data_IF_723340011767
#
_entry.id   IF_723340011767
#
_cell.length_a   1.000
_cell.length_b   1.000
_cell.length_c   1.000
_cell.angle_alpha   90.00
_cell.angle_beta   90.00
_cell.angle_gamma   90.00
#
_symmetry.space_group_name_H-M   'P 1'
#
loop_
_entity.id
_entity.type
_entity.pdbx_description
1 polymer ?
#
# COMPACT_ATOMS: atom_id res chain seq x y z
N UNK A 1 25.83 1.09 21.95
CA UNK A 1 24.64 -0.25 21.73
C UNK A 1 24.90 -1.21 20.39
N UNK A 2 25.25 -1.90 20.02
CA UNK A 2 25.12 -2.78 18.93
C UNK A 2 24.24 -2.91 18.45
N UNK A 3 23.07 -1.99 18.03
CA UNK A 3 22.37 -2.21 17.17
C UNK A 3 22.11 -3.43 16.82
N UNK A 4 21.73 -4.31 17.56
CA UNK A 4 21.38 -5.88 16.57
C UNK A 4 19.77 -5.40 15.56
N UNK A 5 20.20 -5.68 14.21
CA UNK A 5 19.50 -5.97 13.44
C UNK A 5 18.32 -6.50 13.67
N UNK A 6 17.29 -6.66 12.60
CA UNK A 6 16.02 -7.62 13.03
C UNK A 6 16.28 -8.68 12.00
N UNK A 7 16.86 -10.00 12.53
CA UNK A 7 16.69 -11.48 12.15
C UNK A 7 15.67 -11.91 11.05
N UNK A 8 15.59 -10.98 9.88
CA UNK A 8 14.34 -10.84 8.92
C UNK A 8 14.68 -10.33 7.92
N UNK A 9 14.60 -11.26 6.93
CA UNK A 9 14.65 -10.52 5.11
C UNK A 9 13.55 -10.41 3.91
N UNK A 10 13.57 -9.88 3.32
CA UNK A 10 12.33 -10.11 1.99
C UNK A 10 13.07 -10.86 1.18
N UNK A 11 12.16 -11.82 0.83
CA UNK A 11 13.04 -13.01 -0.14
C UNK A 11 12.53 -13.28 -1.38
N UNK A 12 11.11 -12.34 -1.79
CA UNK A 12 10.74 -13.04 -3.20
C UNK A 12 9.49 -11.91 -2.64
N UNK A 13 9.34 -11.35 -4.50
CA UNK A 13 8.30 -10.93 -4.58
C UNK A 13 7.74 -10.92 -5.79
N UNK A 14 6.39 -10.67 -5.53
CA UNK A 14 4.65 -11.05 -7.09
C UNK A 14 3.97 -10.05 -6.88
N UNK A 15 3.76 -9.75 -8.47
CA UNK A 15 2.84 -8.31 -8.59
C UNK A 15 2.21 -9.03 -9.77
N UNK A 16 0.78 -8.52 -10.17
CA UNK A 16 -0.25 -8.51 -11.46
C UNK A 16 -0.11 -7.46 -11.69
N UNK A 17 -0.15 -7.43 -13.00
CA UNK A 17 -0.54 -6.17 -14.06
C UNK A 17 -1.52 -4.98 -13.87
N UNK A 18 -1.38 -4.08 -13.17
CA UNK A 18 -1.86 -3.08 -12.80
C UNK A 18 -2.75 -2.71 -13.96
N UNK A 19 -4.11 -2.93 -13.85
CA UNK A 19 -5.39 -2.16 -14.55
C UNK A 19 -6.01 -1.60 -14.41
N UNK A 20 -6.94 -0.87 -15.31
CA UNK A 20 -8.39 0.07 -14.90
C UNK A 20 -9.45 -0.40 -14.99
N UNK A 21 -9.39 -1.72 -15.16
CA UNK A 21 -10.78 -2.72 -15.04
C UNK A 21 -10.23 -3.95 -14.28
N UNK A 22 -10.60 -4.51 -13.04
CA UNK A 22 -10.56 -5.38 -12.59
C UNK A 22 -11.20 -6.84 -13.34
N UNK A 23 -10.76 -7.68 -13.59
CA UNK A 23 -11.01 -8.43 -14.16
C UNK A 23 -11.44 -10.11 -14.10
N UNK A 24 -10.41 -10.14 -12.75
CA UNK A 24 -10.94 -11.46 -11.83
C UNK A 24 -10.96 -11.20 -10.43
N UNK A 25 -11.52 -11.88 -9.77
CA UNK A 25 -11.80 -11.59 -8.26
C UNK A 25 -10.69 -11.03 -7.46
N UNK A 26 -10.71 -10.53 -6.56
CA UNK A 26 -9.99 -9.76 -5.68
C UNK A 26 -8.74 -10.92 -4.98
N UNK A 27 -9.75 -11.92 -4.57
CA UNK A 27 -8.96 -13.04 -3.69
C UNK A 27 -8.52 -13.95 -5.11
N UNK A 28 -8.49 -14.11 -6.16
CA UNK A 28 -7.64 -14.83 -7.14
C UNK A 28 -6.75 -13.83 -7.51
N UNK A 29 -6.91 -12.61 -7.97
CA UNK A 29 -5.63 -11.55 -8.07
C UNK A 29 -4.35 -11.66 -6.81
N UNK A 30 -5.01 -11.81 -5.64
CA UNK A 30 -3.84 -11.74 -4.39
C UNK A 30 -3.57 -13.27 -4.36
N UNK A 31 -3.87 -14.48 -4.74
CA UNK A 31 -3.77 -15.43 -4.35
C UNK A 31 -2.62 -15.97 -5.80
N UNK A 32 -2.75 -15.05 -6.98
CA UNK A 32 -1.54 -15.10 -7.93
C UNK A 32 -0.70 -14.27 -7.49
N UNK A 33 -0.62 -13.12 -6.96
CA UNK A 33 0.38 -12.39 -6.27
C UNK A 33 1.57 -13.10 -5.30
N UNK A 34 0.72 -13.44 -4.75
CA UNK A 34 1.40 -14.65 -3.56
C UNK A 34 2.27 -15.74 -4.35
N UNK A 35 1.71 -16.37 -4.86
CA UNK A 35 2.10 -17.57 -5.79
C UNK A 35 3.41 -17.09 -6.48
N UNK A 36 3.13 -16.10 -7.12
CA UNK A 36 4.40 -15.50 -7.81
C UNK A 36 5.63 -14.68 -6.82
N UNK A 37 5.25 -14.57 -5.50
CA UNK A 37 6.46 -14.24 -4.64
C UNK A 37 6.46 -15.16 -4.11
N UNK A 38 6.30 -16.62 -3.57
CA UNK A 38 6.39 -17.57 -3.16
C UNK A 38 7.46 -17.96 -4.00
N UNK A 39 6.76 -18.53 -5.85
CA UNK A 39 8.04 -18.77 -6.35
C UNK A 39 9.63 -18.04 -6.57
N UNK A 40 9.22 -16.45 -6.85
CA UNK A 40 10.29 -16.15 -6.80
C UNK A 40 11.04 -16.43 -5.92
N UNK A 41 11.15 -16.49 -4.91
CA UNK A 41 12.25 -17.27 -3.37
C UNK A 41 12.32 -18.48 -3.43
N UNK A 42 11.44 -19.32 -4.18
CA UNK A 42 12.24 -20.62 -4.47
C UNK A 42 11.33 -21.26 -3.04
N UNK A 43 10.15 -20.91 -2.25
CA UNK A 43 9.70 -21.33 -0.77
C UNK A 43 8.40 -22.28 -1.74
N UNK A 44 8.59 -23.51 -1.07
CA UNK A 44 7.26 -24.45 -0.90
C UNK A 44 6.19 -23.44 -0.21
N UNK A 45 5.03 -22.75 -0.66
CA UNK A 45 3.33 -22.33 -0.28
C UNK A 45 3.28 -23.07 1.44
N UNK A 46 3.65 -24.40 1.84
CA UNK A 46 2.93 -25.06 3.03
C UNK A 46 4.26 -24.87 4.16
N UNK A 47 5.64 -24.09 3.24
CA UNK A 47 5.95 -23.49 4.20
C UNK A 47 5.90 -22.56 5.33
N UNK A 48 4.99 -21.56 4.73
CA UNK A 48 4.68 -20.64 4.84
C UNK A 48 3.18 -20.52 5.54
N UNK A 49 3.60 -19.77 6.74
CA UNK A 49 2.75 -19.87 8.29
C UNK A 49 2.32 -18.49 8.93
N UNK A 50 2.12 -17.50 8.09
CA UNK A 50 1.96 -16.09 8.05
C UNK A 50 1.23 -15.72 6.98
N UNK A 51 0.16 -14.61 7.19
CA UNK A 51 -0.47 -13.72 6.23
C UNK A 51 -0.67 -12.11 6.77
N UNK A 52 -0.06 -11.27 6.10
CA UNK A 52 -0.98 -9.92 6.12
C UNK A 52 -2.07 -9.90 4.60
N UNK A 53 -2.91 -9.44 5.29
CA UNK A 53 -3.90 -8.90 3.80
C UNK A 53 -4.15 -7.42 4.47
N UNK A 54 -3.68 -6.32 2.89
CA UNK A 54 -4.32 -5.22 2.73
C UNK A 54 -5.13 -4.99 2.20
N UNK A 55 -6.06 -4.10 2.61
CA UNK A 55 -7.21 -3.84 1.47
C UNK A 55 -7.91 -2.38 1.59
N UNK A 56 -7.94 -1.98 0.79
CA UNK A 56 -8.53 -0.21 1.10
C UNK A 56 -10.25 0.07 1.00
N UNK A 57 -10.62 -0.98 1.08
CA UNK A 57 -12.47 -0.99 1.18
C UNK A 57 -12.83 -2.31 1.95
N UNK A 58 -14.05 -2.50 2.20
CA UNK A 58 -14.46 -3.27 3.43
C UNK A 58 -15.63 -3.83 2.50
N UNK A 59 -16.04 -4.88 3.03
CA UNK A 59 -15.65 -5.98 3.84
C UNK A 59 -14.22 -6.15 3.00
N UNK A 60 -12.98 -6.58 3.40
CA UNK A 60 -11.82 -7.22 2.90
C UNK A 60 -12.22 -8.71 2.46
N UNK A 61 -11.70 -9.18 1.38
CA UNK A 61 -11.57 -10.94 1.55
C UNK A 61 -11.20 -11.45 2.36
N UNK A 62 -11.66 -12.38 2.86
CA UNK A 62 -11.15 -13.50 3.80
C UNK A 62 -9.78 -13.93 3.55
N UNK A 63 -8.70 -13.63 4.64
CA UNK A 63 -7.34 -13.85 4.77
C UNK A 63 -7.16 -15.40 4.41
N UNK A 64 -8.65 -16.25 5.65
CA UNK A 64 -8.46 -17.60 5.43
C UNK A 64 -8.32 -18.03 4.16
N UNK A 65 -9.56 -17.95 2.94
CA UNK A 65 -9.53 -17.97 1.58
C UNK A 65 -8.16 -18.16 0.88
N UNK A 66 -7.74 -16.68 1.14
CA UNK A 66 -6.67 -16.47 0.31
C UNK A 66 -5.53 -17.59 0.88
N UNK A 67 -5.34 -17.65 2.05
CA UNK A 67 -4.18 -18.46 2.74
C UNK A 67 -4.39 -19.97 2.29
N UNK A 68 -5.92 -20.51 2.20
CA UNK A 68 -6.22 -21.75 1.65
C UNK A 68 -5.28 -21.83 -0.03
N UNK A 69 -6.45 -20.50 -0.51
CA UNK A 69 -6.03 -20.95 -2.20
C UNK A 69 -4.83 -20.73 -2.52
N UNK A 70 -3.52 -20.33 -1.75
CA UNK A 70 -2.21 -20.35 -1.97
C UNK A 70 -1.29 -21.76 -1.89
N UNK A 71 -1.97 -22.30 -0.65
CA UNK A 71 -1.56 -23.76 0.01
C UNK A 71 -0.95 -23.36 0.99
N UNK A 72 -0.95 -23.06 2.34
CA UNK A 72 -0.65 -22.49 3.52
C UNK A 72 -1.41 -23.85 4.39
N UNK A 73 -0.96 -24.43 4.83
CA UNK A 73 -1.35 -25.44 5.41
C UNK A 73 -1.63 -25.32 7.04
N UNK A 74 -0.91 -24.44 7.39
CA UNK A 74 -0.59 -24.54 9.31
C UNK A 74 -0.45 -22.62 8.97
N UNK A 75 -1.08 -22.14 9.39
CA UNK A 75 -1.10 -20.67 9.40
C UNK A 75 -1.21 -20.54 10.83
N UNK A 76 -0.26 -19.80 11.27
CA UNK A 76 0.02 -19.49 12.65
C UNK A 76 0.04 -18.12 12.71
N UNK A 77 -0.10 -17.33 11.99
CA UNK A 77 -0.40 -15.92 11.96
C UNK A 77 -0.50 -14.88 10.83
N UNK A 78 -1.34 -14.29 11.46
CA UNK A 78 -2.19 -13.52 10.47
C UNK A 78 -2.74 -12.16 11.02
N UNK A 79 -2.42 -11.19 10.38
CA UNK A 79 -3.14 -9.97 10.20
C UNK A 79 -3.65 -9.47 9.28
N UNK A 80 -5.04 -8.57 9.19
CA UNK A 80 -5.65 -7.74 8.48
C UNK A 80 -5.72 -6.41 8.54
N UNK A 81 -5.31 -5.75 7.37
CA UNK A 81 -5.37 -4.25 7.49
C UNK A 81 -3.66 -3.35 7.54
N UNK A 82 -3.49 -1.88 8.05
CA UNK A 82 -2.56 -1.77 7.46
C UNK A 82 -2.22 -1.00 6.12
N UNK A 83 -1.45 0.13 6.46
CA UNK A 83 -1.75 1.10 5.17
C UNK A 83 0.33 0.88 4.88
N UNK A 84 0.44 1.24 3.65
CA UNK A 84 1.72 1.48 3.14
C UNK A 84 2.46 0.19 3.75
N UNK A 85 3.92 0.58 4.38
CA UNK A 85 5.00 -0.03 4.66
C UNK A 85 4.97 -0.53 6.30
N UNK A 86 4.12 -0.06 6.72
CA UNK A 86 3.62 -0.43 8.46
C UNK A 86 3.46 -2.18 8.47
N UNK A 87 3.11 -2.43 7.56
CA UNK A 87 2.44 -4.56 7.79
C UNK A 87 3.70 -4.91 7.70
N UNK A 88 4.83 -4.51 6.50
CA UNK A 88 6.23 -5.13 6.69
C UNK A 88 6.88 -5.38 7.96
N UNK A 89 6.61 -4.47 9.15
CA UNK A 89 7.62 -3.49 10.05
C UNK A 89 6.79 -4.82 11.21
N UNK A 90 5.11 -4.85 11.27
CA UNK A 90 4.44 -6.05 12.09
C UNK A 90 4.72 -7.29 11.97
N UNK A 91 4.65 -7.33 10.52
CA UNK A 91 5.64 -9.23 10.11
C UNK A 91 6.67 -9.72 10.37
N UNK A 92 7.42 -8.46 10.17
CA UNK A 92 8.72 -8.67 10.88
C UNK A 92 8.95 -8.96 12.39
N UNK A 93 8.06 -8.32 13.46
CA UNK A 93 8.02 -8.07 14.32
C UNK A 93 7.45 -9.94 15.25
N UNK A 94 6.54 -10.64 13.91
CA UNK A 94 6.14 -11.62 14.50
C UNK A 94 6.91 -12.77 14.40
N UNK A 95 7.95 -12.89 12.91
CA UNK A 95 9.00 -13.64 13.08
C UNK A 95 10.17 -13.54 13.41
N UNK A 96 10.10 -12.30 13.88
CA UNK A 96 11.56 -12.34 15.45
C UNK A 96 11.18 -12.95 16.52
N UNK A 97 9.78 -12.34 17.41
CA UNK A 97 9.50 -13.11 18.38
C UNK A 97 8.60 -14.20 18.15
N UNK A 98 9.03 -15.25 16.75
CA UNK A 98 8.92 -16.87 16.78
C UNK A 98 7.25 -16.96 16.64
N UNK A 99 6.58 -15.66 16.75
CA UNK A 99 5.25 -16.26 16.24
C UNK A 99 5.05 -17.45 14.75
N UNK A 100 5.59 -16.95 14.36
CA UNK A 100 5.47 -17.18 12.71
C UNK A 100 7.26 -17.59 12.49
N UNK A 101 7.49 -18.39 11.29
CA UNK A 101 8.76 -18.09 10.49
C UNK A 101 8.81 -17.34 9.24
N UNK A 102 7.84 -17.77 8.42
CA UNK A 102 7.80 -16.86 7.24
C UNK A 102 6.28 -15.96 6.99
N UNK A 103 6.14 -15.49 6.54
CA UNK A 103 4.91 -14.17 5.79
C UNK A 103 4.73 -13.58 4.89
N UNK A 104 3.50 -13.69 4.05
CA UNK A 104 3.14 -13.26 3.00
C UNK A 104 2.90 -12.00 3.17
N UNK A 105 3.19 -10.57 2.92
CA UNK A 105 2.26 -9.42 3.03
C UNK A 105 1.64 -9.12 1.44
N UNK A 106 0.28 -9.20 1.74
CA UNK A 106 -0.25 -9.14 0.17
C UNK A 106 -0.80 -7.80 0.34
N UNK A 107 -0.72 -6.69 -0.20
CA UNK A 107 -1.97 -5.94 -0.93
C UNK A 107 -2.95 -5.83 -2.24
N UNK A 108 -4.25 -5.46 -1.55
CA UNK A 108 -4.87 -5.72 -2.89
C UNK A 108 -5.46 -4.24 -3.23
N UNK A 109 -5.30 -3.95 -4.51
CA UNK A 109 -5.80 -2.77 -5.16
C UNK A 109 -6.81 -2.69 -5.71
N UNK A 110 -8.18 -2.31 -5.37
CA UNK A 110 -9.75 -2.09 -6.25
C UNK A 110 -9.87 -1.31 -6.16
N UNK A 111 -9.46 0.10 -7.04
CA UNK A 111 -10.30 1.42 -6.77
C UNK A 111 -11.62 1.56 -7.79
N UNK A 112 -12.13 0.44 -7.85
CA UNK A 112 -13.62 0.54 -8.51
C UNK A 112 -14.40 1.13 -7.09
N UNK A 113 -13.93 0.77 -6.11
CA UNK A 113 -14.50 0.77 -4.56
C UNK A 113 -14.81 2.22 -4.41
N UNK A 114 -15.32 3.16 -3.72
CA UNK A 114 -15.19 4.07 -3.46
C UNK A 114 -14.40 4.61 -2.53
N UNK A 115 -13.07 4.46 -2.68
CA UNK A 115 -12.05 4.67 -1.70
C UNK A 115 -12.62 5.87 -0.08
N UNK A 116 -13.39 6.76 -0.17
CA UNK A 116 -13.67 7.99 0.10
C UNK A 116 -14.46 8.42 0.21
N UNK A 117 -15.71 7.84 -0.16
CA UNK A 117 -17.12 8.57 0.47
C UNK A 117 -17.19 8.45 1.63
N UNK A 118 -17.76 9.58 2.16
CA UNK A 118 -17.89 9.73 3.84
C UNK A 118 -18.97 8.49 4.13
N UNK A 119 -19.11 7.92 4.97
CA UNK A 119 -19.77 6.91 5.48
C UNK A 119 -21.07 7.36 5.73
N UNK A 120 -22.01 7.64 4.76
CA UNK A 120 -23.85 8.21 4.97
C UNK A 120 -24.33 6.83 5.33
N UNK A 121 -24.86 7.01 6.60
CA UNK A 121 -25.62 6.31 7.04
C UNK A 121 -26.82 6.15 5.77
N UNK A 122 -27.20 5.02 5.18
CA UNK A 122 -28.23 5.74 4.05
C UNK A 122 -29.76 5.66 4.86
N UNK A 123 -30.23 5.12 6.14
CA UNK A 123 -31.25 4.89 6.73
C UNK A 123 -31.52 7.05 7.40
N UNK A 124 -30.57 7.32 7.61
CA UNK A 124 -30.64 8.65 7.82
C UNK A 124 -30.30 9.53 7.59
N UNK A 125 -29.01 9.69 6.35
CA UNK A 125 -28.87 10.56 5.49
C UNK A 125 -27.93 11.05 6.22
N UNK A 126 -27.41 10.46 7.62
CA UNK A 126 -26.12 11.15 8.36
C UNK A 126 -24.69 10.67 8.76
N UNK A 127 -23.90 11.22 8.87
CA UNK A 127 -22.46 10.96 8.57
C UNK A 127 -21.92 10.81 10.00
N UNK A 128 -21.72 9.26 10.36
CA UNK A 128 -21.15 8.97 11.61
C UNK A 128 -19.47 9.58 11.88
N UNK A 129 -19.18 8.91 13.17
CA UNK A 129 -17.57 9.64 14.10
C UNK A 129 -17.29 11.21 13.29
N UNK A 130 -15.93 11.23 13.27
CA UNK A 130 -15.10 12.94 12.63
C UNK A 130 -15.82 13.44 11.82
N UNK A 131 -15.89 12.39 10.85
CA UNK A 131 -16.42 12.68 9.26
C UNK A 131 -17.68 13.68 9.64
N UNK A 132 -18.49 13.84 10.84
CA UNK A 132 -19.85 14.21 11.06
C UNK A 132 -19.75 16.25 11.42
N UNK A 133 -18.21 16.47 11.79
CA UNK A 133 -17.31 17.82 12.06
C UNK A 133 -16.85 18.30 10.50
N UNK A 134 -16.46 17.39 9.32
CA UNK A 134 -15.89 17.50 8.01
C UNK A 134 -16.76 17.46 6.94
N UNK A 135 -17.56 16.42 6.66
CA UNK A 135 -18.17 16.43 5.52
C UNK A 135 -19.37 17.67 5.08
N UNK A 136 -20.31 18.39 6.09
CA UNK A 136 -21.08 19.10 6.19
C UNK A 136 -20.43 20.43 5.42
N UNK A 137 -18.76 20.53 5.43
CA UNK A 137 -18.46 21.96 5.28
C UNK A 137 -17.27 21.46 4.01
N UNK A 138 -17.78 20.54 3.21
CA UNK A 138 -17.39 19.98 1.57
C UNK A 138 -16.02 19.42 2.23
N UNK A 139 -15.74 19.09 3.20
CA UNK A 139 -14.48 18.24 3.41
C UNK A 139 -14.89 16.44 3.08
N UNK A 140 -14.87 15.90 2.39
CA UNK A 140 -15.66 14.56 1.88
C UNK A 140 -14.46 13.70 1.19
N UNK A 141 -13.79 14.24 1.21
CA UNK A 141 -12.36 13.68 0.25
C UNK A 141 -11.04 13.80 0.93
N UNK A 142 -10.46 12.75 1.10
CA UNK A 142 -8.63 12.93 1.34
C UNK A 142 -8.09 13.54 0.53
N UNK A 143 -8.45 14.16 -0.60
CA UNK A 143 -7.72 14.63 -1.33
C UNK A 143 -7.69 16.37 -0.83
N UNK A 144 -9.06 16.84 -0.48
CA UNK A 144 -9.39 17.97 0.24
C UNK A 144 -8.36 18.67 1.36
N UNK A 145 -8.48 17.32 1.92
CA UNK A 145 -7.23 17.49 3.39
C UNK A 145 -5.98 17.62 3.13
N UNK A 146 -5.71 17.00 1.80
CA UNK A 146 -4.42 16.84 1.33
C UNK A 146 -3.96 18.53 0.53
N UNK A 147 -4.91 19.23 0.21
CA UNK A 147 -4.78 20.05 -0.47
C UNK A 147 -4.90 21.34 0.91
N UNK A 148 -5.66 21.35 1.94
CA UNK A 148 -5.50 21.84 3.18
C UNK A 148 -3.64 22.26 3.61
N UNK A 149 -3.23 20.74 3.55
CA UNK A 149 -2.00 20.49 4.19
C UNK A 149 -1.11 20.89 3.27
N UNK A 150 -0.80 21.04 1.57
CA UNK A 150 -0.07 21.37 0.99
C UNK A 150 -0.57 22.78 0.64
N UNK A 151 -1.57 23.74 0.93
CA UNK A 151 -1.41 25.17 1.31
C UNK A 151 -0.74 25.37 2.55
N UNK A 152 -1.04 24.96 3.41
CA UNK A 152 0.01 25.43 4.59
C UNK A 152 1.00 25.22 4.50
N UNK A 153 1.39 23.88 3.42
CA UNK A 153 3.26 23.77 3.89
C UNK A 153 3.99 24.61 2.93
N UNK A 154 2.83 25.18 1.61
CA UNK A 154 3.36 26.22 0.68
C UNK A 154 3.82 27.66 1.14
N UNK A 155 3.19 27.67 2.23
CA UNK A 155 2.65 29.13 2.94
C UNK A 155 3.52 29.44 3.81
N UNK A 156 4.17 28.20 4.65
CA UNK A 156 4.95 27.69 5.58
C UNK A 156 6.76 28.27 5.15
N UNK A 157 6.73 27.80 4.09
CA UNK A 157 8.04 27.46 3.62
C UNK A 157 7.92 28.24 1.88
N UNK A 158 7.02 29.00 1.85
CA UNK A 158 7.32 29.69 0.18
C UNK A 158 7.46 29.18 -0.95
N UNK A 159 7.05 27.76 -0.83
CA UNK A 159 6.90 26.47 -1.75
C UNK A 159 5.90 27.19 -3.00
N UNK A 160 6.68 27.37 -4.23
CA UNK A 160 5.45 27.55 -5.13
C UNK A 160 5.32 25.95 -5.78
N UNK A 161 4.25 26.61 -6.50
CA UNK A 161 3.78 25.27 -7.98
C UNK A 161 4.41 24.33 -8.34
N UNK A 162 5.13 25.23 -9.16
CA UNK A 162 6.74 24.75 -10.13
C UNK A 162 7.00 23.42 -9.01
N UNK A 163 7.28 24.51 -7.61
CA UNK A 163 8.57 23.09 -7.39
C UNK A 163 7.79 22.26 -6.68
N UNK A 164 6.70 22.14 -6.38
CA UNK A 164 5.61 20.39 -6.05
C UNK A 164 5.81 19.47 -7.49
N UNK A 165 5.62 20.48 -8.74
CA UNK A 165 5.54 19.60 -9.74
C UNK A 165 6.75 18.69 -10.25
N UNK A 166 7.87 18.73 -9.40
CA UNK A 166 9.09 17.97 -9.36
C UNK A 166 8.69 16.62 -9.21
N UNK A 167 7.79 16.26 -8.02
CA UNK A 167 7.90 15.15 -7.27
C UNK A 167 7.02 14.34 -8.51
N UNK A 168 5.65 14.67 -8.76
CA UNK A 168 5.21 13.66 -10.18
C UNK A 168 5.49 13.62 -11.47
N UNK A 169 6.96 14.49 -11.79
CA UNK A 169 7.66 14.30 -13.33
C UNK A 169 8.00 13.36 -13.15
N UNK A 170 9.04 13.63 -11.64
CA UNK A 170 10.40 12.69 -11.53
C UNK A 170 9.79 11.05 -11.47
N UNK A 171 8.46 11.21 -10.89
CA UNK A 171 7.93 9.31 -10.68
C UNK A 171 7.26 9.57 -11.96
N UNK A 172 6.84 9.92 -12.89
CA UNK A 172 6.98 9.57 -14.17
C UNK A 172 7.89 9.18 -15.13
N UNK A 173 9.27 9.87 -15.09
CA UNK A 173 10.62 9.48 -15.50
C UNK A 173 10.93 7.72 -14.90
N UNK A 174 10.76 7.62 -13.72
CA UNK A 174 11.21 6.56 -13.34
C UNK A 174 10.03 4.96 -13.55
N UNK A 175 8.39 5.93 -13.82
CA UNK A 175 8.02 4.39 -14.38
C UNK A 175 7.61 4.53 -15.82
N UNK A 176 8.72 5.34 -16.71
CA UNK A 176 8.94 5.00 -18.51
C UNK A 176 10.19 4.00 -18.17
N UNK A 177 10.53 4.08 -16.93
CA UNK A 177 11.45 2.68 -16.91
C UNK A 177 11.36 1.68 -16.92
N UNK A 178 9.99 1.46 -15.82
CA UNK A 178 9.12 0.18 -15.81
C UNK A 178 7.95 -0.29 -16.20
N UNK A 179 8.45 -1.69 -17.02
CA UNK A 179 7.30 -1.88 -18.40
C UNK A 179 6.03 -2.23 -17.61
N UNK A 180 6.01 -2.21 -16.64
CA UNK A 180 5.11 -2.69 -15.58
C UNK A 180 3.94 -1.38 -15.53
N UNK A 181 4.37 -0.24 -15.32
CA UNK A 181 3.61 0.87 -15.08
C UNK A 181 2.61 1.28 -16.32
N UNK A 182 1.67 1.72 -15.44
CA UNK A 182 0.74 1.91 -16.58
C UNK A 182 0.72 3.42 -17.23
N UNK A 183 1.59 4.17 -16.80
CA UNK A 183 1.64 5.56 -17.54
C UNK A 183 3.07 5.07 -18.18
N UNK A 184 3.01 5.09 -19.43
CA UNK A 184 4.19 5.21 -20.81
C UNK A 184 4.38 6.23 -21.32
N UNK A 185 3.99 7.62 -20.93
CA UNK A 185 4.26 8.72 -21.77
C UNK A 185 5.39 10.01 -20.50
N UNK A 186 6.25 10.75 -20.84
CA UNK A 186 6.85 11.51 -20.74
C UNK A 186 5.81 12.22 -20.15
N UNK A 187 6.03 12.99 -19.17
CA UNK A 187 5.54 14.49 -18.80
C UNK A 187 5.90 15.99 -18.21
N UNK A 188 5.86 17.04 -18.95
CA UNK A 188 6.55 17.82 -18.53
C UNK A 188 5.80 19.07 -17.66
N UNK A 189 6.43 20.14 -17.26
CA UNK A 189 6.30 20.99 -16.15
C UNK A 189 4.84 21.70 -16.69
N UNK A 190 5.01 21.82 -18.12
CA UNK A 190 3.64 22.77 -18.44
C UNK A 190 2.40 21.45 -18.84
N UNK A 191 2.49 20.13 -18.93
CA UNK A 191 1.45 19.20 -18.84
C UNK A 191 1.01 19.34 -17.00
N UNK A 192 1.60 19.27 -16.14
CA UNK A 192 1.70 19.37 -15.18
C UNK A 192 0.49 20.91 -14.64
N UNK A 193 1.18 21.92 -14.99
CA UNK A 193 0.59 23.07 -14.76
C UNK A 193 -0.68 23.29 -15.60
N UNK A 194 -0.85 22.35 -16.44
CA UNK A 194 -2.05 22.81 -17.40
C UNK A 194 -3.13 21.67 -16.84
N UNK A 195 -2.86 20.62 -16.46
CA UNK A 195 -3.90 19.95 -15.53
C UNK A 195 -4.99 20.03 -14.67
N UNK A 196 -6.02 19.46 -14.48
CA UNK A 196 -6.82 19.75 -13.86
C UNK A 196 -6.92 20.21 -12.30
N UNK A 197 -6.96 20.97 -11.94
CA UNK A 197 -6.97 21.60 -10.97
C UNK A 197 -7.88 20.23 -9.88
N UNK A 198 -7.61 19.26 -8.84
CA UNK A 198 -8.61 18.26 -8.34
C UNK A 198 -9.21 19.23 -6.86
N UNK A 199 -8.22 19.91 -5.57
CA UNK A 199 -8.33 20.68 -4.66
C UNK A 199 -7.68 21.12 -4.82
N UNK A 200 -7.53 22.35 -4.81
CA UNK A 200 -6.51 23.99 -4.77
C UNK A 200 -5.64 23.40 -3.80
N UNK A 201 -4.26 23.21 -3.43
CA UNK A 201 -3.57 23.50 -5.09
C UNK A 201 -2.79 22.17 -5.40
N UNK A 202 -3.97 21.26 -5.03
CA UNK A 202 -3.18 19.93 -5.67
C UNK A 202 -4.20 19.32 -6.87
N UNK A 203 -3.10 18.91 -7.73
CA UNK A 203 -3.60 18.70 -9.78
C UNK A 203 -3.83 17.51 -9.63
N UNK A 204 -4.17 17.03 -11.48
CA UNK A 204 -4.66 15.75 -11.41
C UNK A 204 -3.17 14.81 -11.52
N UNK A 205 -2.08 15.42 -11.73
CA UNK A 205 -1.13 14.48 -10.96
C UNK A 205 -0.48 14.37 -10.16
N UNK A 206 -0.79 14.87 -8.54
CA UNK A 206 -0.65 14.44 -7.97
C UNK A 206 -1.33 13.69 -6.97
N UNK A 207 -2.23 12.94 -7.34
CA UNK A 207 -2.94 11.84 -7.31
C UNK A 207 -2.60 10.98 -8.38
N UNK A 208 -3.16 9.97 -6.91
CA UNK A 208 -2.69 7.87 -7.36
C UNK A 208 -3.72 8.20 -8.62
N UNK A 209 -2.88 7.21 -9.36
CA UNK A 209 -4.18 6.89 -10.55
C UNK A 209 -5.09 5.24 -9.71
N UNK A 210 -6.40 5.39 -10.12
CA UNK A 210 -7.06 4.34 -10.37
C UNK A 210 -6.77 3.18 -10.72
N UNK A 211 -6.26 2.14 -10.16
CA UNK A 211 -5.69 0.90 -10.67
C UNK A 211 -5.99 -0.32 -10.08
N UNK A 212 -6.41 -1.71 -10.48
CA UNK A 212 -6.61 -2.61 -9.72
C UNK A 212 -5.26 -3.85 -9.75
N UNK A 213 -5.21 -4.37 -9.19
CA UNK A 213 -4.04 -5.52 -9.13
C UNK A 213 -3.57 -5.94 -7.53
N UNK A 214 -2.86 -6.65 -7.25
CA UNK A 214 -2.40 -7.14 -6.12
C UNK A 214 -1.07 -6.82 -6.21
N UNK A 215 0.02 -6.57 -5.16
CA UNK A 215 1.37 -6.89 -5.10
C UNK A 215 1.18 -7.60 -3.43
N UNK A 216 2.79 -8.66 -3.90
CA UNK A 216 3.45 -9.24 -2.72
C UNK A 216 4.54 -9.54 -2.46
N UNK A 217 4.88 -9.52 -0.96
CA UNK A 217 6.45 -9.67 -0.32
C UNK A 217 6.46 -10.66 0.18
N UNK A 218 7.33 -12.04 0.26
CA UNK A 218 7.49 -12.91 1.64
C UNK A 218 8.49 -12.63 1.95
N UNK A 219 8.70 -12.57 3.71
CA UNK A 219 9.53 -12.39 4.75
C UNK A 219 9.85 -13.47 5.08
N UNK A 220 11.09 -14.01 5.73
CA UNK A 220 11.29 -14.56 6.45
C UNK A 220 12.30 -14.61 7.19
N UNK A 221 12.74 -15.91 8.29
CA UNK A 221 13.97 -15.65 8.93
C UNK A 221 15.48 -15.48 8.31
N UNK A 222 15.90 -14.99 9.01
CA UNK A 222 17.27 -14.78 8.63
C UNK A 222 18.63 -16.23 8.22
N UNK A 223 18.37 -16.98 9.03
CA UNK A 223 18.46 -18.53 8.38
C UNK A 223 18.13 -19.15 7.36
N UNK A 224 16.74 -19.46 7.40
CA UNK A 224 16.35 -20.17 6.20
C UNK A 224 16.03 -18.59 4.57
N UNK A 225 16.47 -17.23 5.09
CA UNK A 225 16.81 -16.21 3.93
C UNK A 225 17.98 -16.84 2.84
N UNK A 226 18.94 -17.72 3.79
CA UNK A 226 20.34 -17.77 3.03
C UNK A 226 20.39 -18.74 2.29
N UNK A 227 19.60 -19.64 2.43
CA UNK A 227 18.78 -21.18 1.59
C UNK A 227 18.01 -20.50 0.52
N UNK A 228 17.72 -19.38 -0.30
CA UNK A 228 16.53 -19.58 -0.92
C UNK A 228 17.43 -18.68 -2.37
N UNK A 229 16.40 -18.67 -3.47
CA UNK A 229 16.68 -18.52 -4.99
C UNK A 229 17.88 -16.98 -4.96
N UNK A 230 17.38 -16.14 -4.03
CA UNK A 230 17.88 -14.52 -4.12
C UNK A 230 18.75 -14.38 -3.53
N UNK A 231 19.48 -13.60 -3.43
CA UNK A 231 20.09 -12.71 -2.13
C UNK A 231 19.11 -11.89 -1.52
N UNK A 232 19.36 -12.10 0.03
CA UNK A 232 17.73 -11.50 1.20
C UNK A 232 18.20 -10.35 1.12
N UNK A 233 17.05 -9.38 1.51
CA UNK A 233 17.11 -8.06 1.39
C UNK A 233 16.91 -8.02 3.10
N UNK A 234 17.76 -7.56 3.65
CA UNK A 234 17.03 -7.73 5.35
C UNK A 234 16.89 -6.34 5.87
N UNK A 235 15.68 -6.37 6.61
CA UNK A 235 14.83 -5.16 7.21
C UNK A 235 16.22 -5.06 8.59
N UNK A 236 17.04 -3.60 8.41
CA UNK A 236 17.38 -3.01 9.14
C UNK A 236 16.32 -2.49 10.51
N UNK A 237 15.68 -2.12 10.55
CA UNK A 237 14.98 -1.51 11.02
C UNK A 237 13.55 -1.25 10.71
N UNK A 238 12.78 -0.98 11.53
CA UNK A 238 11.35 0.33 11.06
C UNK A 238 10.84 0.53 12.31
N UNK A 239 10.15 1.84 11.91
CA UNK A 239 9.22 2.60 12.89
C UNK A 239 7.78 3.36 12.25
N UNK A 240 7.19 2.91 12.95
CA UNK A 240 5.91 3.54 12.91
C UNK A 240 4.90 4.70 13.59
N UNK A 241 4.91 5.69 13.60
CA UNK A 241 3.58 6.10 14.66
C UNK A 241 2.44 6.83 14.12
N UNK A 242 1.14 6.96 14.85
CA UNK A 242 0.01 7.36 14.89
C UNK A 242 0.12 8.72 14.73
N UNK A 243 -0.22 9.98 14.44
CA UNK A 243 -0.42 11.47 14.42
C UNK A 243 -1.52 11.24 15.78
N UNK A 244 -1.54 11.23 16.81
CA UNK A 244 -2.70 11.02 17.38
C UNK A 244 -3.88 12.51 17.76
N UNK A 245 -2.96 13.73 17.23
CA UNK A 245 -3.42 14.96 17.17
C UNK A 245 -3.67 15.05 15.58
N UNK A 246 -4.98 15.14 15.41
CA UNK A 246 -5.83 15.75 14.12
C UNK A 246 -5.37 16.93 13.52
N UNK A 247 -5.33 17.83 14.36
CA UNK A 247 -5.26 18.84 15.11
C UNK A 247 -4.00 20.23 14.66
N UNK A 248 -2.55 19.30 14.39
CA UNK A 248 -1.80 19.75 13.89
C UNK A 248 -0.95 19.62 12.50
N UNK A 249 -2.48 19.61 11.79
CA UNK A 249 -2.42 19.22 10.17
C UNK A 249 -2.78 21.38 9.84
#
# INVERSE_FOLDING_TARGET
MKTEHMKVAIVGCGYTKATRKLEKPETEIAIEACLMAAKDAGMDPSEIDGINVQVHHYPPPETQTIAQGIGITNLRWNQDGGLGILPAGVAAQAIDAGECNSVLVVKIMNTIAPISTPQIDPSTGRVGNWQQFEVPYGLGFSMQRVGLMARKYMHRYNIKQEQLAWIPIVQREHALMNPWAVMDSPMTLDDYMNSRIISEPVRLFDCDMPVNGAFAFLMTREDRAKELNHKPVYLKSWAGSEVTKRDQL
#
